data_IF_104396361523
#
_entry.id   IF_104396361523
#
_cell.length_a   1.000
_cell.length_b   1.000
_cell.length_c   1.000
_cell.angle_alpha   90.00
_cell.angle_beta   90.00
_cell.angle_gamma   90.00
#
_symmetry.space_group_name_H-M   'P 1'
#
loop_
_entity.id
_entity.type
_entity.pdbx_description
1 polymer ?
#
# COMPACT_ATOMS: atom_id res chain seq x y z
N UNK A 1 -40.85 -55.60 42.90
CA UNK A 1 -40.97 -56.50 41.91
C UNK A 1 -39.88 -57.37 41.86
N UNK A 2 -39.93 -58.64 42.64
CA UNK A 2 -38.55 -59.39 42.83
C UNK A 2 -38.45 -60.06 41.34
N UNK A 3 -37.03 -60.61 40.54
CA UNK A 3 -36.87 -61.39 39.95
C UNK A 3 -34.72 -61.61 39.89
N UNK A 4 -34.63 -62.22 40.67
CA UNK A 4 -32.84 -62.96 40.48
C UNK A 4 -33.17 -63.83 38.68
N UNK A 5 -31.87 -64.02 38.47
CA UNK A 5 -31.08 -65.19 37.92
C UNK A 5 -30.10 -64.80 36.66
N UNK A 6 -28.92 -65.16 37.77
CA UNK A 6 -27.85 -66.15 37.61
C UNK A 6 -27.36 -66.05 35.92
N UNK A 7 -25.78 -66.27 35.94
CA UNK A 7 -25.30 -66.44 34.45
C UNK A 7 -23.97 -66.45 34.83
N UNK A 8 -23.05 -66.94 35.76
CA UNK A 8 -21.40 -67.54 34.86
C UNK A 8 -21.19 -68.47 34.99
N UNK A 9 -20.56 -69.06 33.65
CA UNK A 9 -19.18 -69.57 33.66
C UNK A 9 -17.85 -69.06 32.86
N UNK A 10 -16.70 -69.92 32.22
CA UNK A 10 -16.03 -69.55 33.61
C UNK A 10 -14.51 -69.63 33.05
N UNK A 11 -13.53 -70.16 33.69
CA UNK A 11 -11.97 -69.29 33.21
C UNK A 11 -10.74 -70.12 32.16
N UNK A 12 -10.10 -69.69 31.79
CA UNK A 12 -9.14 -69.91 30.54
C UNK A 12 -7.77 -69.37 30.51
N UNK A 13 -7.21 -68.45 30.76
CA UNK A 13 -5.67 -68.73 31.07
C UNK A 13 -4.75 -68.38 29.54
N UNK A 14 -3.62 -67.79 29.84
CA UNK A 14 -2.59 -67.53 29.44
C UNK A 14 -2.11 -65.73 29.15
N UNK A 15 -0.74 -66.12 29.41
CA UNK A 15 0.19 -64.88 29.86
C UNK A 15 0.49 -63.83 30.55
N UNK A 16 1.02 -63.83 32.20
CA UNK A 16 2.32 -63.77 31.55
C UNK A 16 3.05 -62.19 32.05
N UNK A 17 3.65 -61.90 32.78
CA UNK A 17 4.01 -60.30 32.92
C UNK A 17 4.87 -60.06 31.72
N UNK A 18 4.58 -58.77 31.54
CA UNK A 18 5.82 -57.89 30.76
C UNK A 18 5.09 -56.30 31.13
N UNK A 19 6.34 -55.56 32.38
CA UNK A 19 6.50 -54.29 32.56
C UNK A 19 6.38 -52.70 31.71
N UNK A 20 5.90 -51.52 31.74
CA UNK A 20 5.50 -50.91 31.04
C UNK A 20 6.41 -50.44 30.03
N UNK A 21 6.02 -50.24 29.09
CA UNK A 21 6.88 -49.82 28.32
C UNK A 21 6.40 -47.90 27.74
N UNK A 22 7.03 -47.04 28.50
CA UNK A 22 6.41 -45.84 28.10
C UNK A 22 7.83 -45.45 26.81
N UNK A 23 6.84 -44.71 26.00
CA UNK A 23 7.61 -44.38 24.69
C UNK A 23 6.76 -43.37 24.13
N UNK A 24 6.44 -41.98 25.02
CA UNK A 24 7.17 -40.98 24.75
C UNK A 24 7.39 -40.82 23.01
N UNK A 25 6.46 -39.70 23.03
CA UNK A 25 5.95 -38.13 22.16
C UNK A 25 7.01 -38.46 20.24
N UNK A 26 5.61 -38.95 19.48
CA UNK A 26 6.28 -38.57 17.80
C UNK A 26 6.85 -37.18 17.82
N UNK A 27 7.13 -36.51 18.86
CA UNK A 27 6.91 -34.59 17.84
C UNK A 27 8.24 -34.78 17.26
N UNK A 28 9.14 -35.49 16.91
CA UNK A 28 10.18 -35.60 16.20
C UNK A 28 10.37 -35.16 14.29
N UNK A 29 9.17 -35.06 14.26
CA UNK A 29 8.94 -35.23 12.64
C UNK A 29 9.07 -33.41 12.06
N UNK A 30 8.74 -32.69 13.37
CA UNK A 30 8.64 -30.83 13.27
C UNK A 30 9.75 -30.23 13.02
N UNK A 31 11.22 -30.83 13.26
CA UNK A 31 11.87 -29.93 13.84
C UNK A 31 12.64 -29.94 12.53
N UNK A 32 13.25 -30.41 11.63
CA UNK A 32 14.06 -30.10 10.40
C UNK A 32 12.88 -28.93 9.40
N UNK A 33 12.04 -29.15 10.00
CA UNK A 33 11.01 -28.02 8.56
C UNK A 33 11.03 -26.74 9.43
N UNK A 34 11.47 -26.98 10.58
CA UNK A 34 12.02 -25.18 11.61
C UNK A 34 13.15 -24.64 11.36
N UNK A 35 14.00 -25.61 11.18
CA UNK A 35 15.35 -25.41 10.79
C UNK A 35 15.40 -24.93 9.46
N UNK A 36 15.31 -25.33 8.49
CA UNK A 36 14.96 -25.48 7.27
C UNK A 36 14.49 -23.24 6.58
N UNK A 37 13.29 -23.83 7.54
CA UNK A 37 12.37 -22.08 7.36
C UNK A 37 13.36 -21.40 8.24
N UNK A 38 14.01 -21.40 9.34
CA UNK A 38 14.89 -20.28 10.38
C UNK A 38 16.10 -20.01 9.23
N UNK A 39 16.64 -21.02 8.70
CA UNK A 39 17.68 -20.63 7.72
C UNK A 39 16.95 -20.01 6.55
N UNK A 40 16.30 -20.06 5.68
CA UNK A 40 15.80 -19.15 4.64
C UNK A 40 15.26 -17.84 4.91
N UNK A 41 14.91 -17.62 6.15
CA UNK A 41 14.26 -16.93 7.09
C UNK A 41 15.67 -15.60 7.17
N UNK A 42 16.76 -16.52 7.64
CA UNK A 42 17.75 -15.51 7.92
C UNK A 42 18.91 -15.36 6.58
N UNK A 43 18.13 -16.07 5.43
CA UNK A 43 19.23 -16.23 4.65
C UNK A 43 18.26 -14.60 3.65
N UNK A 44 17.48 -14.58 3.55
CA UNK A 44 16.51 -14.08 2.94
C UNK A 44 16.95 -12.10 3.74
N UNK A 45 17.02 -12.47 5.06
CA UNK A 45 17.20 -11.21 5.65
C UNK A 45 18.32 -10.37 5.91
N UNK A 46 19.66 -11.60 5.58
CA UNK A 46 20.51 -11.23 5.36
C UNK A 46 21.11 -10.69 3.51
N UNK A 47 20.66 -11.43 2.83
CA UNK A 47 20.32 -10.75 1.80
C UNK A 47 20.02 -9.26 1.14
N UNK A 48 18.56 -9.16 1.99
CA UNK A 48 18.40 -7.89 2.04
C UNK A 48 18.85 -6.64 2.48
N UNK A 49 19.84 -7.08 3.96
CA UNK A 49 20.61 -6.41 4.17
C UNK A 49 21.50 -5.96 3.19
N UNK A 50 22.70 -7.19 2.66
CA UNK A 50 23.71 -6.87 1.80
C UNK A 50 23.29 -5.59 0.69
N UNK A 51 22.10 -5.98 0.14
CA UNK A 51 20.95 -5.22 -1.23
C UNK A 51 20.53 -3.72 -0.56
N UNK A 52 20.75 -3.45 0.68
CA UNK A 52 19.95 -1.59 1.02
C UNK A 52 21.35 -1.46 0.77
N UNK A 53 22.68 -1.89 1.57
CA UNK A 53 24.01 -1.48 1.47
C UNK A 53 24.15 -1.09 0.13
N UNK A 54 24.61 -2.11 -0.42
CA UNK A 54 24.79 -1.88 -2.33
C UNK A 54 23.95 -1.14 -3.30
N UNK A 55 22.70 -1.60 -3.29
CA UNK A 55 21.71 -0.90 -3.96
C UNK A 55 20.47 -0.02 -3.65
N UNK A 56 20.37 0.89 -2.69
CA UNK A 56 19.87 1.29 -1.87
C UNK A 56 18.31 1.31 -2.85
N UNK A 57 18.65 2.22 -4.03
CA UNK A 57 17.79 2.72 -4.61
C UNK A 57 16.41 1.46 -5.22
N UNK A 58 17.26 0.33 -5.08
CA UNK A 58 16.69 -0.81 -5.97
C UNK A 58 15.91 -1.45 -4.60
N UNK A 59 16.03 -1.47 -3.57
CA UNK A 59 15.24 -1.50 -2.43
C UNK A 59 14.02 -0.48 -2.01
N UNK A 60 14.42 0.52 -2.05
CA UNK A 60 13.29 1.75 -1.99
C UNK A 60 12.15 1.64 -3.19
N UNK A 61 12.63 1.47 -4.76
CA UNK A 61 11.66 1.06 -5.52
C UNK A 61 10.85 0.09 -5.30
N UNK A 62 11.23 -0.92 -4.71
CA UNK A 62 10.60 -2.45 -4.46
C UNK A 62 9.58 -1.74 -3.09
N UNK A 63 10.49 -1.79 -2.25
CA UNK A 63 9.66 -1.87 -1.02
C UNK A 63 8.67 -0.50 -1.24
N UNK A 64 8.65 0.34 -1.46
CA UNK A 64 7.97 1.54 -2.13
C UNK A 64 6.67 1.40 -3.15
N UNK A 65 7.43 0.62 -3.84
CA UNK A 65 6.01 0.27 -4.90
C UNK A 65 5.27 -0.97 -3.98
N UNK A 66 5.34 -2.17 -3.42
CA UNK A 66 4.99 -2.41 -2.48
C UNK A 66 3.48 -1.53 -1.21
N UNK A 67 4.58 -1.00 -1.16
CA UNK A 67 3.74 0.26 -0.17
C UNK A 67 2.72 0.77 -0.71
N UNK A 68 2.90 1.72 -1.85
CA UNK A 68 1.74 2.17 -2.16
C UNK A 68 0.36 0.93 -3.22
N UNK A 69 1.28 -0.46 -3.65
CA UNK A 69 -0.01 -1.46 -4.15
C UNK A 69 -0.72 -2.08 -3.07
N UNK A 70 -0.21 -2.21 -1.46
CA UNK A 70 -1.05 -2.30 -0.05
C UNK A 70 -1.44 -1.46 0.39
N UNK A 71 -1.51 0.00 0.07
CA UNK A 71 -2.20 0.95 0.22
C UNK A 71 -3.45 1.48 -0.59
N UNK A 72 -3.09 1.06 -2.19
CA UNK A 72 -4.47 1.21 -2.47
C UNK A 72 -5.79 -0.09 -2.65
N UNK A 73 -4.47 -1.38 -2.39
CA UNK A 73 -5.92 -2.85 -1.73
C UNK A 73 -6.73 -2.45 -0.67
N UNK A 74 -5.85 -1.92 0.61
CA UNK A 74 -6.36 -1.80 1.74
C UNK A 74 -7.60 -0.75 1.18
N UNK A 75 -7.39 0.31 0.98
CA UNK A 75 -8.34 1.82 0.45
C UNK A 75 -9.74 1.02 0.09
N UNK A 76 -9.57 -0.26 -1.16
CA UNK A 76 -10.59 -0.30 -1.47
C UNK A 76 -11.47 -1.58 -0.68
N UNK A 77 -10.66 -2.24 0.02
CA UNK A 77 -11.48 -3.15 1.23
C UNK A 77 -11.66 -2.20 2.29
N UNK A 78 -11.09 -1.16 2.51
CA UNK A 78 -11.80 -0.89 3.96
C UNK A 78 -12.54 0.26 3.89
N UNK A 79 -12.48 1.05 2.45
CA UNK A 79 -13.63 2.10 2.01
C UNK A 79 -13.70 1.96 0.96
N UNK A 80 -14.71 0.81 0.60
CA UNK A 80 -15.12 0.71 -0.42
C UNK A 80 -15.97 1.78 -1.42
N UNK A 81 -15.29 2.68 -2.44
CA UNK A 81 -16.10 3.65 -2.96
C UNK A 81 -15.71 5.18 -2.73
N UNK A 82 -15.28 5.36 -1.57
CA UNK A 82 -14.60 6.14 -1.02
C UNK A 82 -13.20 6.92 -1.92
N UNK A 83 -13.56 8.34 -2.64
CA UNK A 83 -13.19 8.91 -3.03
C UNK A 83 -11.41 9.11 -2.30
N UNK A 84 -10.32 8.97 -2.55
CA UNK A 84 -8.81 9.50 -1.93
C UNK A 84 -8.72 10.77 -2.15
N UNK A 85 -8.46 11.48 -0.37
CA UNK A 85 -8.53 12.69 -0.04
C UNK A 85 -7.32 13.21 0.14
N UNK A 86 -7.09 14.14 -0.69
CA UNK A 86 -5.33 14.84 -0.19
C UNK A 86 -5.84 16.29 0.71
N UNK A 87 -4.67 16.38 1.34
CA UNK A 87 -4.56 18.11 1.95
C UNK A 87 -3.62 18.91 1.56
N UNK A 88 -4.11 20.13 0.29
CA UNK A 88 -3.27 21.26 0.55
C UNK A 88 -2.98 22.03 1.57
N UNK A 89 -1.50 22.39 1.45
CA UNK A 89 -0.77 22.94 2.17
C UNK A 89 -0.65 24.63 1.84
N UNK A 90 0.30 25.45 2.51
CA UNK A 90 0.16 26.60 2.26
C UNK A 90 1.88 27.05 1.29
N UNK A 91 1.73 27.85 0.95
CA UNK A 91 2.96 28.29 0.21
C UNK A 91 4.00 28.29 0.88
N UNK A 92 5.30 27.79 -0.33
CA UNK A 92 6.71 27.52 0.47
C UNK A 92 7.73 26.97 -0.59
N UNK A 93 8.34 26.42 0.21
CA UNK A 93 9.48 25.64 -0.85
C UNK A 93 10.13 24.68 -0.19
N UNK A 94 11.37 24.25 -0.26
CA UNK A 94 11.99 22.90 0.26
C UNK A 94 11.60 22.82 1.85
N UNK A 95 11.94 24.19 3.15
CA UNK A 95 11.59 24.22 3.88
C UNK A 95 10.55 23.28 4.47
N UNK A 96 9.38 24.11 3.72
CA UNK A 96 7.83 24.15 4.05
C UNK A 96 7.31 21.93 3.67
N UNK A 97 8.08 21.85 2.51
CA UNK A 97 7.96 20.84 1.93
C UNK A 97 8.65 19.19 2.91
N UNK A 98 9.74 20.21 3.68
CA UNK A 98 10.88 19.03 4.36
C UNK A 98 9.76 18.78 6.28
N UNK A 99 8.96 19.48 6.54
CA UNK A 99 8.08 19.51 7.55
C UNK A 99 6.84 18.15 7.52
N UNK A 100 6.82 17.32 6.53
CA UNK A 100 6.65 15.91 6.33
C UNK A 100 4.99 16.39 7.18
N UNK A 101 4.16 17.35 7.05
CA UNK A 101 2.77 17.52 7.87
C UNK A 101 1.80 16.38 7.26
N UNK A 102 2.09 15.83 6.08
CA UNK A 102 1.24 15.46 5.60
C UNK A 102 0.14 15.85 4.51
N UNK A 103 0.45 17.62 4.46
CA UNK A 103 0.07 18.36 3.25
C UNK A 103 0.81 18.58 2.29
N UNK A 104 0.36 19.15 0.87
CA UNK A 104 1.35 18.99 -0.57
C UNK A 104 1.40 20.86 -0.31
N UNK A 105 2.71 20.89 -0.27
CA UNK A 105 2.70 22.56 -0.24
C UNK A 105 2.81 23.10 -1.66
N UNK A 106 2.59 24.23 -1.38
CA UNK A 106 2.61 24.75 -2.52
C UNK A 106 4.37 25.22 -2.82
N UNK A 107 4.24 25.36 -3.87
CA UNK A 107 5.93 25.14 -4.30
C UNK A 107 5.84 26.59 -4.81
N UNK A 108 6.22 27.82 -4.35
CA UNK A 108 6.31 28.78 -5.01
C UNK A 108 7.76 28.70 -6.31
N UNK A 109 8.63 28.23 -6.13
CA UNK A 109 9.55 28.04 -6.95
C UNK A 109 9.24 27.88 -8.04
N UNK A 110 8.20 26.95 -8.52
CA UNK A 110 7.40 26.53 -9.67
C UNK A 110 6.18 27.76 -10.15
N UNK A 111 6.41 28.41 -10.00
CA UNK A 111 4.85 29.88 -10.20
C UNK A 111 5.74 30.48 -11.58
N UNK A 112 6.09 30.12 -12.61
CA UNK A 112 6.19 30.84 -13.91
C UNK A 112 4.77 30.67 -14.88
N UNK A 113 4.56 31.51 -15.92
CA UNK A 113 3.71 31.70 -16.67
C UNK A 113 3.78 30.38 -17.45
N UNK A 114 2.36 29.68 -17.63
CA UNK A 114 1.73 28.63 -18.14
C UNK A 114 1.72 27.06 -17.73
N UNK A 115 2.32 27.27 -16.26
CA UNK A 115 2.03 26.38 -15.29
C UNK A 115 1.08 25.91 -14.35
N UNK A 116 0.55 25.68 -13.58
CA UNK A 116 -0.64 25.52 -13.05
C UNK A 116 0.07 25.46 -11.67
N UNK A 117 -0.92 26.43 -10.28
CA UNK A 117 -0.09 26.09 -9.04
C UNK A 117 0.12 24.60 -8.62
N UNK A 118 1.08 24.22 -8.08
CA UNK A 118 1.65 23.05 -7.72
C UNK A 118 1.94 22.61 -6.89
N UNK A 119 1.73 21.85 -5.94
CA UNK A 119 1.61 20.82 -4.41
C UNK A 119 2.58 20.00 -4.83
N UNK A 120 3.32 20.17 -3.77
CA UNK A 120 4.16 18.62 -4.00
C UNK A 120 4.29 18.57 -2.34
N UNK A 121 4.31 16.83 -2.34
CA UNK A 121 4.81 16.04 -0.94
C UNK A 121 5.81 15.33 -1.36
N UNK A 122 7.19 15.01 -0.40
CA UNK A 122 8.00 14.25 -0.45
C UNK A 122 6.90 12.96 -0.47
N UNK A 123 7.08 11.40 -0.72
CA UNK A 123 6.95 10.57 -1.44
C UNK A 123 6.88 9.32 -0.15
N UNK A 124 7.50 9.41 1.06
CA UNK A 124 7.74 8.95 2.26
C UNK A 124 6.78 9.98 3.36
N UNK A 125 6.50 11.09 3.39
CA UNK A 125 5.57 12.27 4.51
C UNK A 125 4.14 11.99 3.26
N UNK A 126 3.59 11.33 3.27
CA UNK A 126 2.19 11.33 2.13
C UNK A 126 1.49 11.44 0.88
N UNK A 127 2.96 12.26 0.32
CA UNK A 127 3.13 12.49 -1.05
C UNK A 127 2.96 10.89 -2.16
N UNK A 128 3.36 9.85 -1.26
CA UNK A 128 3.06 8.66 -2.46
C UNK A 128 1.83 8.32 -2.60
N UNK A 129 0.27 8.79 -2.07
CA UNK A 129 -0.66 8.41 -2.36
C UNK A 129 -0.94 8.85 -3.86
N UNK A 130 -0.52 9.63 -4.86
CA UNK A 130 -0.82 9.90 -6.08
C UNK A 130 -0.14 9.18 -6.58
N UNK A 131 1.05 8.46 -6.54
CA UNK A 131 1.71 7.15 -7.49
C UNK A 131 1.13 5.85 -8.03
N UNK A 132 -0.25 5.88 -7.35
CA UNK A 132 -1.12 4.79 -7.13
C UNK A 132 -2.00 5.47 -8.29
N UNK A 133 -2.19 6.59 -8.59
CA UNK A 133 -3.43 7.39 -9.38
C UNK A 133 -3.05 7.29 -10.86
N UNK A 134 -4.36 6.96 -11.62
CA UNK A 134 -4.27 7.00 -13.25
C UNK A 134 -4.98 8.26 -13.03
N UNK A 135 -5.04 8.40 -15.18
CA UNK A 135 -5.99 9.70 -15.41
C UNK A 135 -7.27 8.60 -15.46
N UNK A 136 -8.14 10.08 -15.33
CA UNK A 136 -9.55 9.41 -14.65
C UNK A 136 -9.58 9.41 -13.34
N UNK A 137 -8.58 9.59 -12.61
CA UNK A 137 -8.90 9.49 -11.14
C UNK A 137 -9.51 10.29 -10.40
N UNK A 138 -10.63 9.82 -9.91
CA UNK A 138 -10.98 10.93 -8.75
C UNK A 138 -11.03 11.05 -7.41
N UNK A 139 -10.87 12.10 -7.19
CA UNK A 139 -10.13 12.63 -5.87
C UNK A 139 -11.00 13.99 -5.07
N UNK A 140 -10.74 13.96 -3.56
CA UNK A 140 -11.31 15.00 -3.01
C UNK A 140 -10.21 15.62 -2.58
N UNK A 141 -10.30 17.07 -1.74
CA UNK A 141 -9.46 17.93 -1.32
C UNK A 141 -9.97 17.93 0.02
N UNK A 142 -9.12 18.15 0.63
CA UNK A 142 -9.47 18.49 2.61
C UNK A 142 -10.49 19.66 2.54
N UNK A 143 -11.37 19.98 2.87
CA UNK A 143 -12.21 21.19 2.96
C UNK A 143 -12.73 21.69 1.65
N UNK A 144 -12.74 21.00 0.84
CA UNK A 144 -13.40 21.51 -0.42
C UNK A 144 -14.81 20.42 -0.93
N UNK A 145 -15.90 21.16 -1.49
CA UNK A 145 -16.88 19.75 -1.81
C UNK A 145 -16.44 19.72 -3.37
N UNK A 146 -15.85 20.23 -3.93
CA UNK A 146 -15.11 20.33 -5.19
C UNK A 146 -14.38 18.59 -5.36
N UNK A 147 -15.02 17.73 -6.25
CA UNK A 147 -14.30 16.49 -6.42
C UNK A 147 -13.59 17.08 -7.69
N UNK A 148 -12.16 16.89 -7.92
CA UNK A 148 -11.07 16.97 -8.66
C UNK A 148 -10.96 15.50 -9.70
N UNK A 149 -10.88 14.96 -11.19
CA UNK A 149 -9.98 14.33 -11.85
C UNK A 149 -8.57 14.44 -12.23
N UNK A 150 -7.96 13.46 -11.85
CA UNK A 150 -6.80 13.13 -12.72
C UNK A 150 -6.80 13.51 -14.51
N UNK A 151 -6.62 14.67 -15.22
CA UNK A 151 -7.15 14.76 -16.03
C UNK A 151 -5.47 15.02 -17.54
N UNK A 152 -4.20 14.71 -16.90
CA UNK A 152 -3.28 14.72 -17.28
C UNK A 152 -2.04 14.53 -16.47
N UNK A 153 -0.95 13.51 -16.99
CA UNK A 153 -0.01 13.48 -16.10
C UNK A 153 1.16 13.48 -16.94
N UNK A 154 2.49 13.95 -16.15
CA UNK A 154 3.68 14.27 -16.98
C UNK A 154 5.33 13.54 -16.17
N UNK A 155 6.04 12.95 -16.31
CA UNK A 155 7.00 12.22 -15.73
C UNK A 155 8.38 13.46 -15.81
N UNK A 156 9.10 13.62 -15.22
CA UNK A 156 10.55 14.03 -15.13
C UNK A 156 11.58 13.64 -14.18
N UNK A 157 13.02 13.89 -15.27
CA UNK A 157 14.41 13.53 -13.82
C UNK A 157 13.92 14.56 -12.88
N UNK A 158 14.59 14.15 -11.44
CA UNK A 158 14.78 14.94 -10.86
C UNK A 158 15.69 16.61 -11.31
N UNK A 159 15.19 17.24 -11.07
CA UNK A 159 16.12 18.94 -11.04
C UNK A 159 15.90 18.87 -12.90
N UNK A 160 14.96 18.39 -13.06
CA UNK A 160 14.57 18.97 -14.40
C UNK A 160 14.49 20.58 -14.84
N UNK A 161 14.10 21.13 -15.56
CA UNK A 161 13.88 22.88 -15.78
C UNK A 161 12.14 22.72 -15.81
N UNK A 162 12.11 23.61 -15.09
CA UNK A 162 9.83 24.01 -14.65
C UNK A 162 9.49 24.18 -15.77
N UNK A 163 10.15 25.01 -16.97
CA UNK A 163 9.74 24.80 -18.66
C UNK A 163 9.24 23.35 -18.64
N UNK A 164 9.66 22.32 -18.49
CA UNK A 164 9.08 20.96 -18.88
C UNK A 164 7.36 20.84 -18.58
N UNK A 165 6.90 21.50 -17.59
CA UNK A 165 5.54 21.71 -16.80
C UNK A 165 5.15 22.65 -18.06
N UNK A 166 5.66 23.20 -18.72
CA UNK A 166 4.51 24.34 -19.29
C UNK A 166 3.61 23.40 -20.09
N UNK A 167 2.31 24.02 -20.24
CA UNK A 167 1.31 23.60 -21.21
C UNK A 167 0.56 22.44 -20.06
N UNK A 168 0.65 22.08 -18.85
CA UNK A 168 0.03 20.89 -18.58
C UNK A 168 -1.34 21.48 -17.89
N UNK A 169 -2.23 20.73 -18.38
CA UNK A 169 -3.83 20.92 -18.52
C UNK A 169 -4.17 21.47 -17.10
N UNK A 170 -5.61 21.77 -16.42
CA UNK A 170 -6.45 21.67 -14.91
C UNK A 170 -6.36 23.00 -14.01
N UNK A 171 -7.18 22.55 -13.18
CA UNK A 171 -6.68 23.85 -11.99
C UNK A 171 -5.32 23.73 -11.31
N UNK A 172 -5.14 22.91 -11.28
CA UNK A 172 -3.39 22.69 -10.19
C UNK A 172 -3.22 21.77 -10.35
N UNK A 173 -1.83 21.33 -10.12
CA UNK A 173 -1.41 19.94 -10.02
C UNK A 173 -0.42 19.79 -8.73
N UNK A 174 -0.64 18.29 -8.47
CA UNK A 174 -0.04 17.85 -7.48
C UNK A 174 1.59 16.75 -7.57
N UNK A 175 2.50 17.11 -6.77
CA UNK A 175 3.94 16.40 -7.32
C UNK A 175 4.18 15.64 -6.08
N UNK A 176 5.33 14.50 -6.06
CA UNK A 176 6.04 13.50 -5.91
C UNK A 176 6.87 13.16 -6.42
N UNK A 177 8.00 12.22 -5.75
CA UNK A 177 9.00 11.64 -6.39
C UNK A 177 8.54 9.94 -6.20
N UNK A 178 9.14 9.48 -7.21
CA UNK A 178 9.09 7.98 -7.34
C UNK A 178 9.93 7.68 -6.33
N UNK A 179 10.14 6.11 -5.78
CA UNK A 179 11.09 5.57 -4.48
C UNK A 179 12.17 4.93 -5.22
N UNK A 180 13.02 5.52 -5.35
CA UNK A 180 14.15 4.96 -5.83
C UNK A 180 14.56 5.45 -7.03
N UNK A 181 14.19 6.11 -7.44
CA UNK A 181 14.21 6.52 -8.91
C UNK A 181 14.89 8.07 -9.06
N UNK A 182 15.01 8.24 -10.12
CA UNK A 182 15.83 9.24 -10.60
C UNK A 182 14.43 10.44 -11.37
N UNK A 183 13.49 10.28 -11.16
CA UNK A 183 11.92 10.71 -11.63
C UNK A 183 10.98 11.12 -10.55
N UNK A 184 10.35 12.17 -11.27
CA UNK A 184 9.11 13.13 -10.64
C UNK A 184 7.91 12.64 -11.08
N UNK A 185 6.62 12.55 -10.40
CA UNK A 185 5.59 12.42 -11.38
C UNK A 185 4.70 13.54 -10.63
N UNK A 186 3.82 14.52 -11.63
CA UNK A 186 3.22 15.13 -11.85
C UNK A 186 1.92 14.59 -12.85
N UNK A 187 0.53 15.09 -11.38
CA UNK A 187 -0.29 14.92 -11.93
C UNK A 187 -1.56 16.62 -12.38
N UNK A 188 -1.90 16.63 -13.16
CA UNK A 188 -2.67 17.58 -13.24
C UNK A 188 -4.29 17.24 -12.52
N UNK A 189 -4.60 18.44 -12.04
CA UNK A 189 -6.27 17.97 -11.46
C UNK A 189 -7.28 19.19 -12.14
N UNK A 190 -8.27 18.83 -12.22
CA UNK A 190 -9.14 19.66 -12.80
C UNK A 190 -10.91 18.91 -11.90
N UNK A 191 -12.05 20.27 -11.93
CA UNK A 191 -12.71 19.87 -11.49
C UNK A 191 -13.22 18.78 -12.50
N UNK A 192 -14.07 17.69 -11.59
CA UNK A 192 -14.53 16.50 -12.63
C UNK A 192 -15.97 16.44 -12.96
N UNK A 193 -16.34 16.64 -14.16
CA UNK A 193 -17.69 16.81 -14.79
C UNK A 193 -18.73 16.20 -13.98
N UNK A 194 -19.84 16.28 -13.40
CA UNK A 194 -21.06 15.74 -12.51
C UNK A 194 -21.49 14.81 -13.23
N UNK A 195 -21.84 13.90 -12.48
CA UNK A 195 -22.01 12.49 -13.01
C UNK A 195 -23.75 12.90 -13.50
N UNK A 196 -24.08 12.67 -14.78
CA UNK A 196 -25.30 12.53 -15.92
C UNK A 196 -25.88 11.41 -15.05
N UNK A 197 -26.79 11.47 -14.43
CA UNK A 197 -28.31 10.56 -14.27
C UNK A 197 -29.16 10.43 -15.30
N UNK A 198 -28.73 10.32 -16.40
CA UNK A 198 -29.54 10.37 -17.36
C UNK A 198 -29.46 8.52 -18.06
N UNK A 199 -30.63 7.78 -17.69
CA UNK A 199 -30.62 6.47 -17.99
C UNK A 199 -31.95 5.79 -17.39
N UNK A 200 -33.19 5.89 -16.92
CA UNK A 200 -34.03 6.01 -16.11
C UNK A 200 -35.00 6.45 -16.55
N UNK A 201 -35.75 6.18 -17.91
CA UNK A 201 -36.76 5.94 -18.64
C UNK A 201 -37.61 4.74 -19.06
N UNK A 202 -38.34 4.25 -17.96
CA UNK A 202 -39.77 4.60 -17.88
C UNK A 202 -40.26 4.19 -19.07
N UNK A 203 -41.05 2.71 -19.75
CA UNK A 203 -41.23 2.35 -20.14
C UNK A 203 -42.66 1.57 -19.97
N UNK A 204 -43.49 2.36 -19.51
CA UNK A 204 -44.85 1.93 -18.76
C UNK A 204 -46.42 1.87 -20.52
#
# INVERSE_FOLDING_TARGET
>A
MTADLRGAPPAGARGELAAPSASRTSRWRRLPGLLVVSLTLVGVGASFLVASIVAPDAVDRITGGIKVAAAQQLREILAPGQLPEIRLGGEGGMRELDRCDGTFTEMTSYRIDGVPPLFAAHNNCGGDVILGWEIGQRVTVEGSDIVYEVVEERHTPKWSNIEELVGMSGEFMVQTCFYGENRMRFLALAPADPVSVDGQGSSG
#
